data_IF_436127664545
#
_entry.id   IF_436127664545
#
_cell.length_a   1.000
_cell.length_b   1.000
_cell.length_c   1.000
_cell.angle_alpha   90.00
_cell.angle_beta   90.00
_cell.angle_gamma   90.00
#
_symmetry.space_group_name_H-M   'P 1'
#
loop_
_entity.id
_entity.type
_entity.pdbx_description
1 polymer ?
#
# COMPACT_ATOMS: atom_id res chain seq x y z
N UNK A 1 16.41 23.36 -3.10
CA UNK A 1 16.92 22.05 -3.14
C UNK A 1 18.12 21.82 -2.36
N UNK A 2 18.99 22.45 -2.03
CA UNK A 2 19.85 21.67 -0.79
C UNK A 2 19.21 21.84 0.77
N UNK A 3 18.41 22.47 0.65
CA UNK A 3 17.32 21.71 2.14
C UNK A 3 16.88 20.30 2.11
N UNK A 4 16.63 20.09 0.64
CA UNK A 4 15.85 18.67 0.60
C UNK A 4 17.04 17.61 1.19
N UNK A 5 18.32 18.05 0.08
CA UNK A 5 18.99 16.87 -0.10
C UNK A 5 20.31 16.85 0.73
N UNK A 6 20.52 18.12 1.94
CA UNK A 6 21.31 17.83 2.72
C UNK A 6 20.72 17.56 4.05
N UNK A 7 19.41 17.46 4.03
CA UNK A 7 18.14 16.68 5.62
C UNK A 7 18.89 15.40 5.63
N UNK A 8 19.06 15.96 7.13
CA UNK A 8 20.31 14.95 7.81
C UNK A 8 19.38 13.36 7.81
N UNK A 9 18.26 13.18 7.90
CA UNK A 9 17.22 11.71 7.63
C UNK A 9 17.79 11.34 6.17
N UNK A 10 17.92 12.14 5.04
CA UNK A 10 18.15 11.47 3.25
C UNK A 10 19.23 11.27 3.43
N UNK A 11 20.87 11.87 4.29
CA UNK A 11 22.51 11.31 4.25
C UNK A 11 22.33 10.17 4.77
N UNK A 12 21.48 10.05 6.44
CA UNK A 12 21.81 9.01 7.30
C UNK A 12 21.37 7.83 6.30
N UNK A 13 20.43 8.12 5.47
CA UNK A 13 19.92 6.57 5.12
C UNK A 13 20.37 6.38 3.60
N UNK A 14 21.19 7.39 3.08
CA UNK A 14 22.12 7.29 1.96
C UNK A 14 23.59 6.45 2.39
N UNK A 15 24.05 6.91 3.61
CA UNK A 15 25.28 6.47 4.39
C UNK A 15 25.35 4.53 4.62
N UNK A 16 24.01 4.29 5.40
CA UNK A 16 23.50 3.20 5.34
C UNK A 16 23.49 2.41 4.50
N UNK A 17 23.22 2.62 3.58
CA UNK A 17 22.46 1.64 2.24
C UNK A 17 24.45 1.39 1.67
N UNK A 18 25.15 1.99 1.75
CA UNK A 18 27.36 1.60 1.15
C UNK A 18 27.66 0.36 1.81
N UNK A 19 27.39 0.47 3.38
CA UNK A 19 27.80 -1.11 3.76
C UNK A 19 27.60 -2.31 3.29
N UNK A 20 25.86 -2.25 2.97
CA UNK A 20 25.18 -3.88 2.52
C UNK A 20 25.16 -3.79 1.06
N UNK A 21 25.59 -3.15 0.16
CA UNK A 21 25.75 -2.93 -1.20
C UNK A 21 27.38 -3.49 -1.49
N UNK A 22 28.63 -3.14 -0.68
CA UNK A 22 29.37 -3.67 -1.14
C UNK A 22 29.69 -5.23 -0.38
N UNK A 23 28.59 -5.40 0.89
CA UNK A 23 28.83 -6.98 1.48
C UNK A 23 28.42 -7.98 -0.06
N UNK A 24 27.38 -7.66 -0.73
CA UNK A 24 26.35 -7.98 -1.63
C UNK A 24 27.19 -7.94 -2.36
N UNK A 25 28.09 -7.17 -3.30
CA UNK A 25 28.74 -7.33 -4.25
C UNK A 25 30.26 -7.79 -4.12
N UNK A 26 30.37 -8.12 -2.77
CA UNK A 26 32.01 -9.09 -2.49
C UNK A 26 31.58 -10.28 -1.90
N UNK A 27 30.78 -10.55 -1.80
CA UNK A 27 30.03 -12.20 -1.22
C UNK A 27 30.59 -13.11 -2.52
N UNK A 28 30.05 -12.80 -3.67
CA UNK A 28 31.19 -13.47 -5.15
C UNK A 28 31.94 -13.74 -5.62
N UNK A 29 32.31 -12.42 -5.10
CA UNK A 29 33.90 -12.13 -5.22
C UNK A 29 35.00 -13.11 -3.96
N UNK A 30 34.37 -13.05 -3.13
CA UNK A 30 35.08 -13.89 -1.88
C UNK A 30 35.57 -15.06 -2.13
N UNK A 31 34.06 -15.57 -2.48
CA UNK A 31 33.79 -17.54 -2.27
C UNK A 31 32.90 -17.94 -3.66
N UNK A 32 34.36 -17.71 -4.81
CA UNK A 32 33.71 -18.18 -5.61
C UNK A 32 33.62 -19.85 -6.00
N UNK A 33 34.06 -20.05 -5.21
CA UNK A 33 34.14 -21.69 -4.99
C UNK A 33 32.50 -22.47 -4.36
N UNK A 34 32.34 -21.26 -3.82
CA UNK A 34 30.78 -21.65 -2.81
C UNK A 34 29.99 -21.16 -3.01
N UNK A 35 29.66 -20.48 -4.24
CA UNK A 35 28.89 -19.77 -4.74
C UNK A 35 27.51 -19.82 -4.49
N UNK A 36 27.28 -21.52 -5.44
CA UNK A 36 26.27 -21.87 -4.97
C UNK A 36 25.61 -22.97 -3.66
N UNK A 37 26.14 -22.32 -2.44
CA UNK A 37 26.22 -22.99 -1.31
C UNK A 37 24.60 -22.57 -0.50
N UNK A 38 23.74 -22.99 -0.21
CA UNK A 38 22.17 -22.43 0.15
C UNK A 38 22.83 -21.46 1.44
N UNK A 39 23.51 -21.90 1.99
CA UNK A 39 24.25 -20.73 2.94
C UNK A 39 24.76 -18.77 1.98
N UNK A 40 25.00 -18.98 1.19
CA UNK A 40 25.48 -17.58 0.72
C UNK A 40 24.19 -17.18 0.25
N UNK A 41 23.87 -18.04 -0.36
CA UNK A 41 21.94 -17.64 -0.94
C UNK A 41 21.50 -16.96 -0.43
N UNK A 42 21.07 -17.68 0.59
CA UNK A 42 20.55 -17.08 1.83
C UNK A 42 21.31 -15.71 2.52
N UNK A 43 22.39 -15.92 2.70
CA UNK A 43 22.79 -14.31 2.94
C UNK A 43 22.72 -13.24 2.08
N UNK A 44 22.92 -13.92 0.35
CA UNK A 44 22.66 -13.06 -0.54
C UNK A 44 20.89 -12.33 -0.14
N UNK A 45 20.35 -12.63 0.01
CA UNK A 45 18.51 -12.48 -0.19
C UNK A 45 18.37 -11.27 1.09
N UNK A 46 19.24 -11.98 2.41
CA UNK A 46 19.37 -11.18 3.60
C UNK A 46 19.71 -9.59 3.50
N UNK A 47 21.02 -9.47 2.42
CA UNK A 47 21.21 -8.85 2.28
C UNK A 47 20.52 -7.34 0.99
N UNK A 48 20.25 -8.29 0.25
CA UNK A 48 18.50 -7.75 -0.62
C UNK A 48 17.45 -6.83 0.01
N UNK A 49 17.40 -8.07 1.04
CA UNK A 49 16.02 -7.61 1.53
C UNK A 49 16.59 -6.07 2.31
N UNK A 50 17.23 -6.02 3.11
CA UNK A 50 18.01 -5.00 3.90
C UNK A 50 17.90 -3.69 2.75
N UNK A 51 18.87 -4.14 1.72
CA UNK A 51 19.13 -2.90 0.76
C UNK A 51 17.27 -2.14 0.45
N UNK A 52 16.61 -3.09 0.05
CA UNK A 52 15.68 -2.87 0.04
C UNK A 52 14.63 -1.75 0.99
N UNK A 53 14.79 -2.53 2.26
CA UNK A 53 14.41 -2.13 3.51
C UNK A 53 14.87 -0.18 3.55
N UNK A 54 16.07 -0.07 3.62
CA UNK A 54 16.52 1.06 4.03
C UNK A 54 16.26 1.85 2.55
N UNK A 55 16.37 1.22 1.51
CA UNK A 55 15.63 2.41 0.23
C UNK A 55 14.74 2.57 0.06
N UNK A 56 13.59 1.90 0.42
CA UNK A 56 12.29 2.66 0.81
C UNK A 56 12.06 3.42 2.21
N UNK A 57 13.06 3.70 3.00
CA UNK A 57 13.33 4.91 4.34
C UNK A 57 13.89 5.52 3.83
N UNK A 58 14.99 5.64 2.33
CA UNK A 58 15.19 6.53 2.25
C UNK A 58 14.20 7.51 1.00
N UNK A 59 13.26 6.88 0.89
CA UNK A 59 12.03 7.05 -0.35
C UNK A 59 11.82 8.29 0.41
N UNK A 60 11.00 6.97 1.54
CA UNK A 60 10.05 7.87 2.75
C UNK A 60 10.51 9.48 2.81
N UNK A 61 11.76 9.49 3.42
CA UNK A 61 12.43 10.60 3.95
C UNK A 61 12.53 11.45 2.93
N UNK A 62 12.74 11.26 1.90
CA UNK A 62 12.81 12.13 0.63
C UNK A 62 11.05 12.95 0.72
N UNK A 63 10.42 11.69 0.48
CA UNK A 63 8.69 12.59 0.69
C UNK A 63 8.67 13.53 1.38
N UNK A 64 8.56 12.83 2.93
CA UNK A 64 8.61 13.63 4.11
C UNK A 64 9.70 15.09 4.00
N UNK A 65 10.75 15.52 3.02
CA UNK A 65 11.64 16.25 2.85
C UNK A 65 10.93 17.13 2.30
N UNK A 66 10.30 16.62 0.85
CA UNK A 66 9.77 17.60 -0.07
C UNK A 66 8.08 18.38 0.65
N UNK A 67 7.83 17.32 1.40
CA UNK A 67 6.59 18.22 2.52
C UNK A 67 6.92 19.03 2.98
N UNK A 68 8.41 19.17 3.35
CA UNK A 68 8.95 19.91 4.40
C UNK A 68 8.76 21.41 3.75
N UNK A 69 9.75 21.49 2.86
CA UNK A 69 10.04 22.37 1.90
C UNK A 69 8.98 23.06 1.16
N UNK A 70 7.57 22.35 0.78
CA UNK A 70 6.56 22.85 0.38
C UNK A 70 5.11 23.76 1.55
N UNK A 71 5.61 22.75 2.90
CA UNK A 71 4.54 23.22 4.11
C UNK A 71 5.15 24.76 4.18
N UNK A 72 6.20 25.14 4.58
CA UNK A 72 6.69 26.17 4.51
C UNK A 72 6.45 27.22 3.51
N UNK A 73 6.33 26.85 2.37
CA UNK A 73 5.55 28.09 1.78
C UNK A 73 3.65 28.69 2.03
N UNK A 74 3.58 29.47 2.26
CA UNK A 74 2.38 30.28 2.88
C UNK A 74 1.19 29.68 1.36
N UNK A 75 1.96 29.34 0.22
CA UNK A 75 0.93 29.30 -0.93
C UNK A 75 0.11 27.72 -0.96
N UNK A 76 0.88 26.79 -0.12
CA UNK A 76 0.28 25.63 -0.12
C UNK A 76 0.12 25.16 1.70
N UNK A 77 -0.13 26.59 2.27
CA UNK A 77 -0.38 25.82 3.64
C UNK A 77 -2.15 25.70 4.28
N UNK A 78 -2.96 25.62 3.09
CA UNK A 78 -4.37 25.44 3.53
C UNK A 78 -4.44 24.07 2.34
N UNK A 79 -3.77 23.47 2.01
CA UNK A 79 -4.04 22.28 0.87
C UNK A 79 -3.42 21.17 1.95
N UNK A 80 -4.27 20.13 1.71
CA UNK A 80 -3.91 18.37 2.60
C UNK A 80 -3.07 17.62 2.06
N UNK A 81 -1.56 18.27 1.97
CA UNK A 81 -0.53 17.62 1.22
C UNK A 81 -0.56 16.53 2.03
N UNK A 82 -0.31 16.84 3.24
CA UNK A 82 0.01 15.49 4.21
C UNK A 82 -0.38 14.19 3.75
N UNK A 83 -2.25 14.32 3.93
CA UNK A 83 -2.91 13.01 3.59
C UNK A 83 -2.30 12.85 1.96
N UNK A 84 -1.86 13.24 1.06
CA UNK A 84 -1.90 12.94 -0.37
C UNK A 84 -0.25 11.85 -0.10
N UNK A 85 0.93 12.81 0.70
CA UNK A 85 2.04 11.89 1.21
C UNK A 85 1.63 10.85 1.94
N UNK A 86 0.85 10.58 3.18
CA UNK A 86 0.54 9.47 3.34
C UNK A 86 0.22 8.60 2.38
N UNK A 87 -0.65 8.66 2.12
CA UNK A 87 -1.07 8.07 1.04
C UNK A 87 -0.34 7.29 -0.25
N UNK A 88 0.98 8.03 -0.40
CA UNK A 88 2.32 8.18 -1.12
C UNK A 88 3.04 6.51 -0.21
N UNK A 89 3.16 7.16 1.02
CA UNK A 89 3.84 6.33 1.41
C UNK A 89 3.28 5.11 1.86
N UNK A 90 2.29 4.54 1.86
CA UNK A 90 0.99 3.36 2.52
C UNK A 90 1.65 2.91 1.01
N UNK A 91 1.39 3.18 -0.13
CA UNK A 91 1.70 2.30 -1.25
C UNK A 91 2.79 1.91 -1.62
N UNK A 92 4.17 2.82 -0.89
CA UNK A 92 5.64 2.69 -1.48
C UNK A 92 5.51 1.45 -0.63
N UNK A 93 5.35 1.51 0.87
CA UNK A 93 5.34 0.16 1.82
C UNK A 93 5.12 -0.80 1.64
N UNK A 94 3.54 -0.82 0.95
CA UNK A 94 3.02 -1.93 0.50
C UNK A 94 3.60 -2.73 -0.54
N UNK A 95 4.33 -1.79 -1.93
CA UNK A 95 4.86 -1.96 -2.78
C UNK A 95 5.74 -2.82 -2.24
N UNK A 96 6.75 -2.28 -1.61
CA UNK A 96 8.06 -2.78 -0.76
C UNK A 96 8.04 -4.12 -0.02
N UNK A 97 6.57 -4.38 0.65
CA UNK A 97 6.57 -5.50 1.08
C UNK A 97 6.28 -6.94 0.35
N UNK A 98 5.37 -6.54 -0.92
CA UNK A 98 5.68 -7.44 -1.39
C UNK A 98 6.53 -7.89 -2.38
N UNK A 99 7.96 -6.93 -2.81
CA UNK A 99 8.64 -7.11 -3.17
C UNK A 99 9.47 -7.95 -1.88
N UNK A 100 9.72 -7.59 -0.57
CA UNK A 100 10.46 -8.25 0.64
C UNK A 100 9.88 -9.90 0.11
N UNK A 101 8.36 -9.35 0.46
CA UNK A 101 8.42 -10.91 0.53
C UNK A 101 8.40 -11.88 -0.70
N UNK A 102 8.91 -11.47 -1.48
CA UNK A 102 8.74 -12.06 -3.02
C UNK A 102 10.00 -12.38 -3.04
N UNK A 103 10.93 -12.50 -2.42
CA UNK A 103 12.44 -12.58 -2.43
C UNK A 103 12.49 -13.28 -1.13
N UNK A 104 12.05 -13.53 -0.02
CA UNK A 104 12.07 -14.66 1.16
C UNK A 104 11.71 -15.99 0.41
N UNK A 105 10.31 -16.26 -0.61
CA UNK A 105 9.68 -17.16 -0.61
C UNK A 105 10.52 -17.75 -2.27
N UNK A 106 11.08 -16.71 -2.75
CA UNK A 106 12.06 -16.86 -4.10
C UNK A 106 10.94 -17.45 -5.01
N UNK A 107 10.12 -16.21 -5.24
CA UNK A 107 8.83 -16.27 -6.03
C UNK A 107 9.24 -14.91 -7.11
N UNK A 108 8.35 -14.56 -7.93
CA UNK A 108 8.70 -13.49 -9.02
C UNK A 108 7.90 -12.21 -7.54
N UNK A 109 7.63 -11.38 -7.84
CA UNK A 109 6.60 -10.42 -7.15
C UNK A 109 5.55 -9.95 -7.88
N UNK A 110 5.13 -10.18 -9.34
CA UNK A 110 4.19 -10.95 -10.16
C UNK A 110 3.24 -11.79 -9.96
N UNK A 111 4.08 -13.18 -9.23
CA UNK A 111 3.59 -14.46 -9.10
C UNK A 111 2.09 -13.50 -7.93
N UNK A 112 2.79 -12.81 -6.49
CA UNK A 112 2.20 -12.67 -5.71
C UNK A 112 0.80 -11.92 -5.97
N UNK A 113 1.59 -10.50 -7.07
CA UNK A 113 0.38 -9.76 -7.30
C UNK A 113 -0.90 -10.10 -8.07
N UNK A 114 -0.46 -11.41 -8.93
CA UNK A 114 -1.64 -11.92 -9.71
C UNK A 114 -2.73 -12.90 -8.20
N UNK A 115 -2.03 -13.51 -7.52
CA UNK A 115 -2.63 -14.38 -6.32
C UNK A 115 -3.90 -13.21 -5.46
N UNK A 116 -3.30 -12.22 -5.47
CA UNK A 116 -3.67 -11.16 -4.72
C UNK A 116 -4.81 -10.59 -4.82
N UNK A 117 -4.25 -10.28 -6.48
CA UNK A 117 -5.56 -9.80 -7.40
C UNK A 117 -6.32 -11.05 -7.63
N UNK A 118 -6.04 -12.13 -7.89
CA UNK A 118 -7.30 -13.29 -7.89
C UNK A 118 -8.37 -12.89 -7.27
N UNK A 119 -7.66 -13.34 -5.74
CA UNK A 119 -8.26 -13.48 -4.40
C UNK A 119 -9.39 -12.24 -4.17
N UNK A 120 -8.65 -11.29 -4.05
CA UNK A 120 -9.41 -10.08 -4.24
C UNK A 120 -10.56 -9.96 -5.16
N UNK A 121 -10.43 -10.09 -6.43
CA UNK A 121 -11.85 -10.26 -7.51
C UNK A 121 -13.03 -11.64 -6.65
N UNK A 122 -12.52 -12.87 -6.21
CA UNK A 122 -13.35 -13.58 -5.46
C UNK A 122 -13.82 -13.26 -4.17
N UNK A 123 -13.17 -12.54 -3.27
CA UNK A 123 -13.16 -11.67 -2.29
C UNK A 123 -14.83 -10.86 -2.76
N UNK A 124 -14.54 -9.63 -4.02
CA UNK A 124 -15.27 -9.02 -4.31
C UNK A 124 -16.70 -9.86 -4.95
N UNK A 125 -16.58 -10.65 -5.45
CA UNK A 125 -17.94 -11.48 -6.27
C UNK A 125 -18.61 -11.87 -5.08
N UNK A 126 -18.14 -12.61 -4.24
CA UNK A 126 -18.62 -13.04 -2.58
C UNK A 126 -19.85 -12.40 -2.04
N UNK A 127 -18.97 -10.70 -1.83
CA UNK A 127 -19.68 -9.99 -1.06
C UNK A 127 -20.33 -8.74 -2.11
N UNK A 128 -20.19 -9.07 -3.54
CA UNK A 128 -20.99 -7.78 -4.44
C UNK A 128 -22.05 -7.27 -4.23
N UNK A 129 -23.19 -9.00 -3.66
CA UNK A 129 -24.92 -8.11 -3.46
C UNK A 129 -24.56 -7.38 -2.28
N UNK A 130 -24.04 -7.94 -1.10
CA UNK A 130 -24.22 -6.94 0.09
C UNK A 130 -23.42 -5.81 -0.07
N UNK A 131 -22.52 -5.75 -0.62
CA UNK A 131 -21.85 -4.35 -0.93
C UNK A 131 -23.00 -3.59 -1.46
N UNK A 132 -23.46 -4.35 -2.97
CA UNK A 132 -24.52 -3.31 -3.80
C UNK A 132 -26.03 -2.85 -2.57
N UNK A 133 -26.30 -3.86 -1.70
CA UNK A 133 -27.83 -3.87 -1.01
C UNK A 133 -27.29 -2.40 0.41
N UNK A 134 -25.84 -2.50 0.93
CA UNK A 134 -25.38 -1.11 1.59
C UNK A 134 -25.26 -0.11 0.86
N UNK A 135 -24.96 0.05 -0.50
CA UNK A 135 -24.64 1.19 -1.47
C UNK A 135 -26.27 1.45 -1.89
N UNK A 136 -27.25 0.47 -2.12
CA UNK A 136 -28.35 1.08 -2.54
C UNK A 136 -29.55 1.49 -0.74
N UNK A 137 -29.03 1.10 -0.08
CA UNK A 137 -29.56 1.80 1.68
C UNK A 137 -29.39 3.18 1.67
N UNK A 138 -27.85 3.29 1.88
CA UNK A 138 -27.37 4.58 1.74
C UNK A 138 -27.77 5.08 0.79
N UNK A 139 -27.92 5.34 -0.79
CA UNK A 139 -29.10 6.14 -1.35
C UNK A 139 -30.29 6.54 -1.42
N UNK A 140 -31.19 4.84 -0.82
CA UNK A 140 -32.41 5.44 -0.53
C UNK A 140 -32.63 6.57 0.32
N UNK A 141 -31.78 6.13 1.99
CA UNK A 141 -31.70 7.29 2.62
C UNK A 141 -31.27 8.38 2.40
N UNK A 142 -30.15 8.90 1.98
CA UNK A 142 -29.43 10.15 1.60
C UNK A 142 -30.32 10.83 0.68
N UNK A 143 -31.53 10.07 -0.49
CA UNK A 143 -32.10 10.70 -1.20
C UNK A 143 -33.58 11.03 -0.53
N UNK A 144 -33.58 10.24 0.65
CA UNK A 144 -35.17 10.27 1.25
C UNK A 144 -35.94 9.72 0.42
N UNK A 145 -35.25 8.58 -0.18
CA UNK A 145 -36.86 7.57 -1.60
C UNK A 145 -37.64 6.96 -0.85
N UNK A 146 -37.12 6.76 0.00
CA UNK A 146 -37.95 5.83 1.18
C UNK A 146 -38.30 6.27 2.64
N UNK A 147 -39.08 6.50 2.97
CA UNK A 147 -38.97 7.17 4.53
C UNK A 147 -39.80 5.98 5.28
N UNK A 148 -39.85 5.89 6.86
CA UNK A 148 -40.97 5.39 7.36
C UNK A 148 -42.30 5.86 7.20
N UNK A 149 -42.88 5.16 7.01
CA UNK A 149 -44.45 5.45 7.01
C UNK A 149 -45.39 5.12 5.44
N UNK A 150 -44.06 5.36 4.85
CA UNK A 150 -44.37 5.67 3.28
C UNK A 150 -45.43 3.47 2.46
N UNK A 151 -46.14 3.97 1.80
CA UNK A 151 -46.26 2.50 1.13
C UNK A 151 -45.87 2.42 0.39
N UNK A 152 -45.14 0.86 0.24
CA UNK A 152 -44.78 0.10 -1.18
C UNK A 152 -45.17 -1.45 -1.47
N UNK A 153 -44.98 -0.82 -3.02
CA UNK A 153 -45.34 -2.50 -3.62
C UNK A 153 -44.52 -3.12 -4.41
N UNK A 154 -44.00 -4.21 -3.83
CA UNK A 154 -43.14 -5.06 -4.51
C UNK A 154 -43.50 -6.23 -5.33
N UNK A 155 -44.05 -6.17 -6.45
CA UNK A 155 -44.77 -7.19 -6.37
C UNK A 155 -43.67 -8.60 -6.99
N UNK A 156 -42.32 -8.73 -7.42
CA UNK A 156 -41.22 -9.44 -7.76
C UNK A 156 -41.02 -10.34 -6.71
N UNK A 157 -41.51 -9.62 -5.13
CA UNK A 157 -41.12 -10.73 -4.07
C UNK A 157 -42.52 -10.42 -3.18
N UNK A 158 -43.34 -10.30 -3.91
CA UNK A 158 -45.30 -10.19 -2.63
C UNK A 158 -45.43 -9.89 -2.10
N UNK A 159 -44.15 -8.22 -1.39
CA UNK A 159 -44.34 -7.56 -0.43
C UNK A 159 -44.67 -6.18 -0.64
N UNK A 160 -46.37 -5.89 0.01
CA UNK A 160 -47.36 -4.93 0.13
C UNK A 160 -47.76 -4.60 1.77
N UNK A 161 -47.08 -3.39 1.50
CA UNK A 161 -47.63 -2.82 2.77
C UNK A 161 -47.07 -1.42 3.37
N UNK A 162 -46.78 -0.94 4.78
CA UNK A 162 -46.20 0.46 4.91
C UNK A 162 -44.92 -0.09 5.87
N UNK A 163 -44.08 0.99 5.53
CA UNK A 163 -42.42 0.85 6.13
C UNK A 163 -42.44 0.87 7.01
N UNK A 164 -42.35 0.03 8.38
CA UNK A 164 -42.30 0.45 9.46
C UNK A 164 -40.42 0.96 9.74
N UNK A 165 -40.00 0.10 9.14
CA UNK A 165 -38.34 0.53 9.71
C UNK A 165 -37.45 0.29 8.41
N UNK A 166 -36.30 1.32 7.94
CA UNK A 166 -35.13 1.04 6.98
C UNK A 166 -33.76 1.13 8.02
N UNK A 167 -33.33 -0.11 7.94
CA UNK A 167 -32.16 -0.47 8.33
C UNK A 167 -31.14 -0.80 6.96
N UNK A 168 -29.33 -0.87 7.41
CA UNK A 168 -28.47 -0.83 6.35
C UNK A 168 -28.34 -1.83 6.44
#
# INVERSE_FOLDING_TARGET
WDDIVFNHKVMVNVSRMVAPILIYIAIPIAFPEHADSDLLDFLRRLCLIYIIAVFLRFISALFTAVYQVYSEREQYRDKPLKGLLQTAQVILFFIGAIIIISILINQSPMVLLTGLGASAAILMLVFKDSIMGFVSGIQLSANNMLKVGDWITMPKYGADGTVIEVTL
#
